data_IF_322188611510
#
_entry.id   IF_322188611510
#
_cell.length_a   1.000
_cell.length_b   1.000
_cell.length_c   1.000
_cell.angle_alpha   90.00
_cell.angle_beta   90.00
_cell.angle_gamma   90.00
#
_symmetry.space_group_name_H-M   'P 1'
#
loop_
_entity.id
_entity.type
_entity.pdbx_description
1 polymer ?
#
# COMPACT_ATOMS: atom_id res chain seq x y z
N UNK A 1 -41.72 4.52 56.01
CA UNK A 1 -41.89 4.09 53.83
C UNK A 1 -41.16 4.66 53.58
N UNK A 2 -40.57 4.24 52.80
CA UNK A 2 -39.09 4.14 52.02
C UNK A 2 -39.41 5.37 50.30
N UNK A 3 -39.48 6.40 50.23
CA UNK A 3 -39.16 7.03 48.72
C UNK A 3 -38.65 6.65 47.61
N UNK A 4 -38.98 5.63 46.31
CA UNK A 4 -38.38 5.62 45.39
C UNK A 4 -38.34 6.84 44.78
N UNK A 5 -37.29 7.32 44.23
CA UNK A 5 -36.65 8.39 43.14
C UNK A 5 -36.27 7.89 42.12
N UNK A 6 -37.29 7.59 40.83
CA UNK A 6 -36.66 7.54 39.62
C UNK A 6 -35.47 8.43 38.90
N UNK A 7 -34.65 7.61 38.43
CA UNK A 7 -33.59 8.86 37.72
C UNK A 7 -33.13 7.91 36.35
N UNK A 8 -34.03 8.97 35.26
CA UNK A 8 -33.83 8.18 34.10
C UNK A 8 -32.33 9.09 33.52
N UNK A 9 -31.21 8.48 33.26
CA UNK A 9 -30.34 8.76 32.40
C UNK A 9 -30.16 8.58 31.09
N UNK A 10 -30.68 10.44 30.09
CA UNK A 10 -30.92 10.28 28.81
C UNK A 10 -28.94 10.19 28.43
N UNK A 11 -28.54 9.52 28.07
CA UNK A 11 -27.16 10.07 27.47
C UNK A 11 -27.35 10.29 26.24
N UNK A 12 -27.46 11.71 25.88
CA UNK A 12 -27.13 12.50 24.69
C UNK A 12 -25.46 12.42 24.14
N UNK A 13 -25.83 11.01 22.69
CA UNK A 13 -24.37 11.16 22.13
C UNK A 13 -24.48 12.48 21.54
N UNK A 14 -23.18 13.13 21.93
CA UNK A 14 -22.93 14.13 20.58
C UNK A 14 -21.69 13.85 19.50
N UNK A 15 -22.41 13.90 18.15
CA UNK A 15 -21.82 13.45 16.90
C UNK A 15 -20.97 14.84 16.92
N UNK A 16 -19.54 14.76 17.44
CA UNK A 16 -18.53 15.41 16.74
C UNK A 16 -18.52 14.85 14.74
N UNK A 17 -19.17 15.43 14.10
CA UNK A 17 -18.68 15.56 12.74
C UNK A 17 -17.69 15.95 12.47
N UNK A 18 -16.25 15.32 12.70
CA UNK A 18 -14.79 16.07 12.14
C UNK A 18 -14.87 16.22 10.72
N UNK A 19 -15.04 17.26 10.07
CA UNK A 19 -14.99 17.27 8.38
C UNK A 19 -13.36 17.10 8.57
N UNK A 20 -12.54 16.19 7.78
CA UNK A 20 -11.34 15.69 7.40
C UNK A 20 -10.77 17.05 6.33
N UNK A 21 -10.36 17.84 6.39
CA UNK A 21 -9.80 18.69 5.24
C UNK A 21 -9.00 17.91 4.32
N UNK A 22 -9.23 17.57 2.92
CA UNK A 22 -8.47 16.73 2.18
C UNK A 22 -6.67 17.00 2.51
N UNK A 23 -5.75 16.29 2.28
CA UNK A 23 -4.33 16.23 2.46
C UNK A 23 -3.57 16.88 0.93
N UNK A 24 -2.72 17.59 0.88
CA UNK A 24 -2.49 18.00 -0.21
C UNK A 24 -1.94 16.85 -1.37
N UNK A 25 -2.15 17.14 -2.64
CA UNK A 25 -1.68 15.73 -3.63
C UNK A 25 -0.38 15.50 -3.66
N UNK A 26 -0.06 14.10 -3.92
CA UNK A 26 1.22 13.85 -3.53
C UNK A 26 1.88 14.66 -4.63
N UNK A 27 3.44 15.09 -4.16
CA UNK A 27 4.83 15.07 -5.04
C UNK A 27 5.38 14.39 -6.32
N UNK A 28 5.08 14.25 -7.24
CA UNK A 28 5.17 13.41 -8.14
C UNK A 28 6.38 13.54 -8.77
N UNK A 29 7.75 12.63 -8.58
CA UNK A 29 8.52 13.24 -8.92
C UNK A 29 8.94 12.68 -10.36
N UNK A 30 9.19 13.46 -11.10
CA UNK A 30 9.48 13.32 -12.61
C UNK A 30 10.53 12.29 -13.36
N UNK A 31 9.63 11.77 -14.14
CA UNK A 31 10.39 10.84 -15.11
C UNK A 31 11.15 11.18 -15.92
N UNK A 32 12.77 10.86 -16.30
CA UNK A 32 13.32 10.98 -17.45
C UNK A 32 13.36 9.90 -17.97
N UNK A 33 13.24 10.07 -19.22
CA UNK A 33 13.82 9.01 -21.00
C UNK A 33 13.27 9.62 -22.20
N UNK A 34 14.41 9.36 -22.67
CA UNK A 34 15.18 9.77 -23.93
C UNK A 34 15.51 11.30 -24.20
N UNK A 35 15.63 11.66 -22.64
CA UNK A 35 15.76 13.20 -23.15
C UNK A 35 14.57 14.39 -22.91
N UNK A 36 13.75 13.52 -22.48
CA UNK A 36 12.65 14.29 -22.24
C UNK A 36 12.09 14.26 -20.52
N UNK A 37 11.90 15.08 -20.28
CA UNK A 37 11.09 15.40 -18.44
C UNK A 37 9.92 15.15 -18.16
N UNK A 38 9.24 14.36 -18.00
CA UNK A 38 7.92 14.15 -18.11
C UNK A 38 7.20 14.69 -16.59
N UNK A 39 6.21 15.68 -16.02
CA UNK A 39 6.36 15.86 -15.12
C UNK A 39 4.46 15.93 -15.11
N UNK A 40 4.13 15.79 -13.71
CA UNK A 40 3.03 15.29 -13.27
C UNK A 40 2.37 16.48 -12.15
N UNK A 41 2.14 18.03 -12.44
CA UNK A 41 1.95 19.22 -11.99
C UNK A 41 1.02 18.90 -10.81
N UNK A 42 -0.45 18.59 -10.93
CA UNK A 42 -0.97 18.14 -9.85
C UNK A 42 -2.16 19.36 -9.42
N UNK A 43 -2.59 20.35 -10.37
CA UNK A 43 -2.66 21.50 -9.45
C UNK A 43 -4.20 21.91 -9.29
N UNK A 44 -4.88 22.20 -10.83
CA UNK A 44 -6.74 22.66 -10.09
C UNK A 44 -7.27 21.90 -9.77
N UNK A 45 -6.65 20.21 -9.85
CA UNK A 45 -7.90 19.15 -9.35
C UNK A 45 -8.86 19.11 -10.09
N UNK A 46 -9.08 19.53 -11.82
CA UNK A 46 -10.16 19.11 -12.26
C UNK A 46 -9.77 18.23 -13.62
N UNK A 47 -8.43 18.30 -13.63
CA UNK A 47 -7.93 17.34 -14.51
C UNK A 47 -6.42 16.74 -14.13
N UNK A 48 -6.51 15.64 -14.69
CA UNK A 48 -4.90 15.36 -14.72
C UNK A 48 -4.16 15.33 -16.08
N UNK A 49 -2.87 15.77 -15.91
CA UNK A 49 -2.12 15.81 -17.03
C UNK A 49 -0.76 15.66 -17.12
N UNK A 50 0.05 15.78 -17.99
CA UNK A 50 1.53 15.49 -18.13
C UNK A 50 2.14 16.39 -18.60
N UNK A 51 3.21 17.08 -18.53
CA UNK A 51 3.66 18.14 -19.14
C UNK A 51 5.09 17.14 -19.72
N UNK A 52 5.43 17.48 -20.90
CA UNK A 52 6.85 16.75 -21.21
C UNK A 52 8.17 18.21 -21.93
N UNK A 53 9.08 18.14 -21.40
CA UNK A 53 10.10 18.91 -21.48
C UNK A 53 11.09 18.68 -22.13
N UNK A 54 12.05 19.14 -22.46
CA UNK A 54 13.35 18.98 -23.47
C UNK A 54 14.19 19.01 -22.12
N UNK A 55 15.12 18.49 -21.42
CA UNK A 55 15.95 18.61 -20.29
C UNK A 55 16.73 19.25 -21.33
N UNK A 56 17.14 18.92 -22.46
CA UNK A 56 18.45 20.20 -22.45
C UNK A 56 18.11 21.50 -23.10
N UNK A 57 17.25 21.79 -23.65
CA UNK A 57 16.75 23.15 -23.52
C UNK A 57 15.53 24.04 -22.45
N UNK A 58 15.26 22.85 -21.70
CA UNK A 58 14.16 23.56 -20.73
C UNK A 58 12.69 24.31 -21.39
N UNK A 59 12.78 23.57 -23.10
CA UNK A 59 11.72 23.69 -23.60
C UNK A 59 10.69 22.91 -23.07
N UNK A 60 9.21 23.40 -22.99
CA UNK A 60 7.78 22.89 -22.98
C UNK A 60 7.77 22.18 -23.66
N UNK A 61 7.68 20.68 -24.20
CA UNK A 61 7.59 19.64 -25.55
C UNK A 61 5.95 19.99 -26.26
N UNK A 62 5.00 19.28 -25.01
CA UNK A 62 3.66 19.38 -25.00
C UNK A 62 3.26 18.97 -23.57
N UNK A 63 2.01 19.00 -23.71
CA UNK A 63 0.96 19.13 -22.53
C UNK A 63 -0.23 18.17 -22.85
N UNK A 64 -0.34 17.04 -22.42
CA UNK A 64 -1.49 16.30 -22.47
C UNK A 64 -2.32 15.66 -21.21
N UNK A 65 -3.57 15.76 -21.49
CA UNK A 65 -4.37 15.43 -20.60
C UNK A 65 -4.87 14.07 -20.34
N UNK A 66 -3.99 13.60 -19.37
CA UNK A 66 -4.75 12.01 -18.95
C UNK A 66 -5.90 11.52 -18.41
N UNK A 67 -6.89 11.99 -17.57
CA UNK A 67 -8.21 12.14 -17.12
C UNK A 67 -8.46 13.42 -16.88
N UNK A 68 -9.77 13.43 -16.52
CA UNK A 68 -11.01 14.69 -16.03
C UNK A 68 -11.80 14.23 -14.72
N UNK A 69 -11.16 14.69 -13.81
CA UNK A 69 -12.80 14.47 -12.40
C UNK A 69 -13.83 14.71 -12.94
N UNK A 70 -15.07 14.26 -12.56
CA UNK A 70 -16.67 14.46 -12.89
C UNK A 70 -16.94 14.63 -11.46
N UNK A 71 -16.79 16.25 -11.50
CA UNK A 71 -17.36 17.03 -10.62
C UNK A 71 -18.57 17.48 -10.23
N UNK A 72 -19.34 16.50 -9.00
CA UNK A 72 -20.94 17.03 -8.61
C UNK A 72 -20.96 18.20 -8.40
N UNK A 73 -21.31 19.29 -8.58
CA UNK A 73 -21.42 20.60 -7.92
C UNK A 73 -22.52 20.60 -6.69
N UNK A 74 -23.06 19.34 -6.61
CA UNK A 74 -23.81 19.57 -5.23
C UNK A 74 -22.69 19.24 -4.40
N UNK A 75 -21.78 18.79 -4.13
CA UNK A 75 -20.83 18.39 -3.48
C UNK A 75 -19.46 19.22 -3.20
N UNK A 76 -18.78 19.02 -1.80
CA UNK A 76 -17.81 20.13 -1.94
C UNK A 76 -16.77 19.61 -3.13
N UNK A 77 -16.00 20.32 -3.63
CA UNK A 77 -15.62 20.23 -4.81
C UNK A 77 -13.70 19.30 -4.34
N UNK A 78 -13.13 20.20 -3.71
CA UNK A 78 -12.22 19.38 -3.21
C UNK A 78 -11.67 17.35 -2.59
N UNK A 79 -13.30 17.39 -1.87
CA UNK A 79 -13.38 15.99 -1.92
C UNK A 79 -13.27 14.91 -2.87
N UNK A 80 -13.85 15.83 -4.14
CA UNK A 80 -14.11 14.86 -5.33
C UNK A 80 -12.66 14.61 -6.01
N UNK A 81 -11.68 15.40 -5.92
CA UNK A 81 -10.53 15.32 -6.72
C UNK A 81 -9.50 13.92 -6.42
N UNK A 82 -9.40 14.04 -7.85
CA UNK A 82 -8.28 12.66 -7.68
C UNK A 82 -7.05 13.44 -8.44
N UNK A 83 -5.72 13.15 -8.09
CA UNK A 83 -4.95 13.12 -8.71
C UNK A 83 -3.70 12.25 -8.94
N UNK A 84 -2.66 12.47 -9.91
CA UNK A 84 -1.49 11.15 -10.51
C UNK A 84 -0.93 11.44 -9.00
N UNK A 85 -0.58 9.91 -8.83
CA UNK A 85 0.19 9.97 -7.91
C UNK A 85 1.72 9.43 -7.46
N UNK A 86 1.70 8.72 -9.36
CA UNK A 86 3.37 7.84 -9.72
C UNK A 86 3.30 8.68 -10.92
N UNK A 87 4.45 7.87 -11.44
CA UNK A 87 4.63 8.18 -12.71
C UNK A 87 6.02 7.28 -13.04
N UNK A 88 5.99 6.22 -14.11
CA UNK A 88 6.84 5.19 -14.54
C UNK A 88 7.12 5.13 -15.89
N UNK A 89 8.21 4.57 -16.46
CA UNK A 89 8.52 4.75 -18.20
C UNK A 89 8.49 2.79 -18.02
N UNK A 90 7.58 2.35 -18.85
CA UNK A 90 7.77 1.17 -18.89
C UNK A 90 7.39 0.47 -21.15
N UNK A 91 8.89 0.30 -21.50
CA UNK A 91 8.91 -0.13 -22.75
C UNK A 91 9.17 1.06 -23.30
N UNK A 92 8.27 1.52 -24.09
CA UNK A 92 7.65 2.65 -24.47
C UNK A 92 6.51 3.92 -24.05
N UNK A 93 6.52 3.34 -23.00
CA UNK A 93 4.95 3.96 -22.67
C UNK A 93 5.13 4.93 -21.13
N UNK A 94 4.35 5.96 -20.93
CA UNK A 94 4.52 6.74 -19.89
C UNK A 94 3.26 5.94 -18.88
N UNK A 95 3.95 5.54 -17.58
CA UNK A 95 2.41 4.92 -17.38
C UNK A 95 2.63 5.52 -15.89
N UNK A 96 1.08 5.69 -15.85
CA UNK A 96 0.20 6.97 -15.06
C UNK A 96 -0.02 6.25 -14.05
N UNK A 97 -0.17 6.41 -12.36
CA UNK A 97 -0.95 5.87 -11.38
C UNK A 97 -1.59 7.36 -10.88
N UNK A 98 -3.09 7.42 -10.46
CA UNK A 98 -3.93 8.07 -9.70
C UNK A 98 -3.82 7.38 -8.97
N UNK A 99 -4.27 8.63 -7.68
CA UNK A 99 -4.45 8.33 -6.07
C UNK A 99 -5.11 6.99 -6.17
N UNK A 100 -6.66 6.76 -6.77
CA UNK A 100 -7.26 5.60 -6.47
C UNK A 100 -6.90 4.50 -7.40
N UNK A 101 -6.09 4.16 -7.52
CA UNK A 101 -5.39 3.16 -8.32
C UNK A 101 -5.32 2.89 -9.75
N UNK A 102 -6.05 4.14 -10.38
CA UNK A 102 -6.48 3.48 -11.58
C UNK A 102 -4.96 3.61 -13.02
N UNK A 103 -4.75 3.16 -13.52
CA UNK A 103 -3.69 3.35 -14.15
C UNK A 103 -4.14 3.79 -15.75
N UNK A 104 -2.84 4.94 -16.16
CA UNK A 104 -3.10 5.35 -17.85
C UNK A 104 -1.85 5.01 -18.52
N UNK A 105 -2.06 3.94 -19.27
CA UNK A 105 -0.52 4.28 -20.50
C UNK A 105 -0.82 5.23 -21.44
N UNK A 106 0.48 6.08 -21.68
CA UNK A 106 0.57 7.09 -22.73
C UNK A 106 1.32 6.48 -23.57
N UNK A 107 1.31 6.06 -24.81
CA UNK A 107 2.04 5.92 -25.86
C UNK A 107 2.82 7.04 -26.27
N UNK A 108 4.41 7.50 -26.23
CA UNK A 108 5.20 8.21 -26.27
C UNK A 108 5.23 8.50 -27.10
N UNK A 109 4.74 8.02 -28.61
CA UNK A 109 5.10 8.12 -29.63
C UNK A 109 3.90 8.99 -30.11
N UNK A 110 2.43 8.36 -30.43
CA UNK A 110 1.14 8.86 -30.82
C UNK A 110 0.42 9.97 -29.91
N UNK A 111 1.10 9.60 -28.33
CA UNK A 111 -0.10 10.59 -27.36
C UNK A 111 -0.65 10.02 -27.34
N UNK A 112 -1.32 8.44 -27.56
CA UNK A 112 -3.07 7.97 -27.08
C UNK A 112 -2.57 7.55 -25.84
N UNK A 113 -3.89 7.73 -25.16
CA UNK A 113 -3.79 7.09 -23.97
C UNK A 113 -4.93 6.68 -23.77
N UNK A 114 -4.49 5.36 -22.98
CA UNK A 114 -5.58 4.00 -22.88
C UNK A 114 -5.62 3.87 -21.47
N UNK A 115 -6.77 4.18 -20.50
CA UNK A 115 -7.39 3.94 -19.41
C UNK A 115 -7.32 2.16 -19.26
N UNK A 116 -6.33 1.92 -18.87
CA UNK A 116 -6.58 0.44 -18.16
C UNK A 116 -7.49 0.95 -17.15
N UNK A 117 -8.77 0.16 -16.68
CA UNK A 117 -9.51 0.22 -15.76
C UNK A 117 -8.22 -0.30 -14.27
N UNK A 118 -8.25 -0.32 -13.08
CA UNK A 118 -6.91 -1.23 -12.47
C UNK A 118 -7.87 -2.60 -12.61
N UNK A 119 -6.42 -3.14 -13.50
CA UNK A 119 -7.24 -4.69 -13.73
C UNK A 119 -7.84 -5.21 -12.99
N UNK A 120 -8.87 -6.26 -13.35
CA UNK A 120 -9.69 -6.87 -12.13
C UNK A 120 -8.00 -7.16 -11.68
N UNK A 121 -8.22 -7.02 -10.37
CA UNK A 121 -6.63 -7.99 -9.62
C UNK A 121 -7.33 -8.95 -9.69
N UNK A 122 -6.50 -9.81 -10.55
CA UNK A 122 -6.53 -11.08 -11.48
C UNK A 122 -7.29 -12.62 -10.66
N UNK A 123 -8.73 -12.83 -10.09
CA UNK A 123 -8.98 -13.57 -9.30
C UNK A 123 -9.44 -14.10 -10.53
N UNK A 124 -8.28 -15.25 -10.68
CA UNK A 124 -8.45 -16.20 -11.70
C UNK A 124 -6.87 -16.32 -12.50
N UNK A 125 -5.98 -16.81 -11.88
CA UNK A 125 -4.88 -17.58 -12.77
C UNK A 125 -3.78 -16.43 -13.76
N UNK A 126 -3.31 -15.31 -13.24
CA UNK A 126 -2.25 -14.56 -13.70
C UNK A 126 -1.45 -13.78 -13.15
N UNK A 127 -1.15 -13.72 -11.48
CA UNK A 127 -0.32 -13.18 -11.12
C UNK A 127 1.02 -14.25 -10.56
N UNK A 128 0.89 -14.91 -11.35
CA UNK A 128 2.44 -16.10 -10.59
C UNK A 128 3.86 -15.27 -11.42
N UNK A 129 3.65 -14.87 -12.69
CA UNK A 129 4.63 -14.59 -13.52
C UNK A 129 5.90 -13.25 -13.25
N UNK A 130 4.93 -12.46 -12.57
CA UNK A 130 6.22 -11.33 -11.45
C UNK A 130 6.27 -11.51 -9.98
N UNK A 131 6.06 -12.66 -9.57
CA UNK A 131 6.70 -12.81 -7.67
C UNK A 131 7.85 -13.71 -7.97
N UNK A 132 8.27 -12.96 -7.24
CA UNK A 132 10.21 -13.37 -7.06
C UNK A 132 10.14 -15.18 -7.21
N UNK A 133 11.08 -15.61 -7.84
CA UNK A 133 10.93 -16.60 -8.06
C UNK A 133 11.14 -17.99 -6.57
N UNK A 134 11.47 -17.05 -5.11
CA UNK A 134 11.25 -17.83 -3.96
C UNK A 134 9.90 -17.88 -3.44
N UNK A 135 8.87 -16.87 -4.33
CA UNK A 135 8.09 -17.08 -3.49
C UNK A 135 7.04 -17.69 -4.30
N UNK A 136 7.30 -18.22 -5.93
CA UNK A 136 6.49 -19.31 -6.49
C UNK A 136 7.22 -20.36 -5.92
N UNK A 137 8.64 -20.56 -5.57
CA UNK A 137 8.49 -21.72 -4.90
C UNK A 137 8.00 -21.96 -3.63
N UNK A 138 8.24 -21.20 -2.97
CA UNK A 138 8.00 -21.44 -1.63
C UNK A 138 5.89 -21.88 -1.72
N UNK A 139 5.24 -21.34 -2.32
CA UNK A 139 3.84 -21.56 -2.74
C UNK A 139 3.45 -23.01 -3.82
N UNK A 140 4.16 -22.92 -4.63
CA UNK A 140 4.06 -24.62 -5.66
C UNK A 140 4.22 -25.14 -4.89
N UNK A 141 5.67 -25.51 -4.26
CA UNK A 141 6.87 -26.54 -3.91
C UNK A 141 7.35 -26.59 -2.74
N UNK A 142 7.16 -25.20 -1.72
CA UNK A 142 7.50 -25.56 -0.41
C UNK A 142 6.49 -25.07 0.54
N UNK A 143 7.44 -24.80 1.32
CA UNK A 143 6.19 -25.09 3.03
C UNK A 143 5.33 -24.42 3.13
N UNK A 144 4.69 -23.58 2.39
CA UNK A 144 3.12 -23.02 2.03
C UNK A 144 2.23 -23.87 1.71
N UNK A 145 2.78 -24.54 0.17
CA UNK A 145 1.61 -24.95 -0.71
C UNK A 145 0.11 -26.26 -0.14
N UNK A 146 0.94 -26.90 1.47
CA UNK A 146 0.08 -27.67 1.59
C UNK A 146 -1.02 -26.92 2.30
N UNK A 147 -1.13 -26.32 3.37
CA UNK A 147 -1.25 -25.47 4.59
C UNK A 147 -2.16 -23.85 3.80
N UNK A 148 -1.41 -23.23 3.46
CA UNK A 148 -2.36 -22.12 3.13
C UNK A 148 -2.42 -21.74 1.22
N UNK A 149 -3.09 -20.84 1.09
CA UNK A 149 -3.09 -20.34 -0.04
C UNK A 149 -2.71 -19.00 0.23
N UNK A 150 -2.29 -18.26 -0.91
CA UNK A 150 -2.39 -16.76 -1.23
C UNK A 150 -3.59 -15.81 -0.59
N UNK A 151 -3.66 -15.34 -0.29
CA UNK A 151 -4.58 -14.08 -0.26
C UNK A 151 -3.75 -12.37 -0.59
N UNK A 152 -5.03 -12.26 -1.49
CA UNK A 152 -5.29 -10.84 -2.20
C UNK A 152 -6.33 -9.74 -1.56
N UNK A 153 -6.15 -9.73 0.20
CA UNK A 153 -7.13 -9.02 0.51
C UNK A 153 -6.75 -7.99 1.27
N UNK A 154 -5.15 -7.30 1.02
CA UNK A 154 -4.94 -6.00 1.09
C UNK A 154 -3.86 -5.86 -0.34
N UNK A 155 -3.77 -4.81 -0.78
CA UNK A 155 -2.83 -3.94 -1.84
C UNK A 155 -2.03 -3.39 -1.60
N UNK A 156 -0.36 -3.87 -2.22
CA UNK A 156 0.20 -4.80 -2.52
C UNK A 156 0.23 -6.21 -2.07
N UNK A 157 -0.45 -7.03 -2.29
CA UNK A 157 -0.39 -8.64 -1.38
C UNK A 157 0.79 -9.35 -1.34
N UNK A 158 1.96 -8.61 -1.68
CA UNK A 158 3.22 -9.07 -1.38
C UNK A 158 3.95 -7.94 -1.38
N UNK A 159 5.22 -7.58 -0.49
CA UNK A 159 6.46 -6.75 -0.26
C UNK A 159 7.57 -7.42 0.05
N UNK A 160 9.10 -6.76 -0.79
CA UNK A 160 10.01 -7.31 -0.86
C UNK A 160 11.02 -6.37 0.03
N UNK A 161 12.07 -6.79 1.09
CA UNK A 161 13.02 -5.94 1.65
C UNK A 161 13.84 -6.28 2.77
N UNK A 162 14.44 -6.45 3.55
CA UNK A 162 15.39 -6.71 4.34
C UNK A 162 14.77 -7.27 5.93
N UNK A 163 13.77 -8.01 6.01
CA UNK A 163 12.96 -8.34 7.09
C UNK A 163 14.11 -8.68 8.52
N UNK A 164 15.14 -9.87 7.85
CA UNK A 164 15.76 -10.06 8.92
C UNK A 164 16.75 -9.05 9.66
N UNK A 165 17.07 -8.73 8.24
CA UNK A 165 18.09 -7.58 8.71
C UNK A 165 19.87 -8.36 8.38
N UNK A 166 19.82 -9.52 7.49
CA UNK A 166 21.08 -9.99 6.84
C UNK A 166 21.63 -9.88 5.56
N UNK A 167 20.77 -8.44 5.49
CA UNK A 167 21.61 -7.83 3.70
C UNK A 167 20.99 -8.55 2.74
N UNK A 168 20.27 -9.68 2.64
CA UNK A 168 19.40 -10.31 1.65
C UNK A 168 17.92 -9.69 1.54
N UNK A 169 17.53 -9.85 0.35
CA UNK A 169 16.10 -9.38 0.08
C UNK A 169 15.35 -10.52 0.43
N UNK A 170 14.27 -10.36 1.39
CA UNK A 170 12.93 -11.01 1.87
C UNK A 170 11.88 -11.13 1.10
N UNK A 171 10.76 -12.16 0.84
CA UNK A 171 9.46 -11.91 0.71
C UNK A 171 8.52 -11.67 2.04
N UNK A 172 7.96 -10.62 2.20
CA UNK A 172 6.15 -10.66 2.76
C UNK A 172 5.47 -11.15 1.48
N UNK A 173 4.05 -11.77 2.20
CA UNK A 173 3.44 -12.46 1.47
C UNK A 173 2.10 -12.44 2.34
N UNK A 174 0.84 -12.26 1.85
CA UNK A 174 -0.45 -12.15 2.57
C UNK A 174 -1.22 -13.71 2.29
N UNK A 175 -1.01 -14.68 3.28
CA UNK A 175 -1.43 -15.86 3.31
C UNK A 175 -2.75 -16.06 4.37
N UNK A 176 -3.70 -17.16 3.50
CA UNK A 176 -5.14 -17.90 4.19
C UNK A 176 -5.15 -18.98 4.56
N UNK A 177 -4.91 -19.24 6.03
CA UNK A 177 -4.84 -21.08 6.22
C UNK A 177 -6.07 -21.18 5.45
N UNK A 178 -5.58 -22.59 5.08
CA UNK A 178 -7.05 -23.29 4.81
C UNK A 178 -7.71 -24.06 5.71
N UNK A 179 -7.16 -24.52 6.56
CA UNK A 179 -7.93 -24.98 7.89
C UNK A 179 -8.82 -23.99 8.44
N UNK A 180 -8.31 -22.99 8.91
CA UNK A 180 -9.41 -22.46 9.62
C UNK A 180 -9.93 -21.22 8.82
N UNK A 181 -9.11 -20.53 7.89
CA UNK A 181 -9.72 -19.33 6.86
C UNK A 181 -8.66 -17.97 7.33
N UNK A 182 -8.01 -18.49 8.67
CA UNK A 182 -7.40 -17.17 9.11
C UNK A 182 -6.70 -16.54 8.20
N UNK A 183 -6.52 -14.95 8.12
CA UNK A 183 -5.60 -14.26 7.41
C UNK A 183 -4.03 -14.54 7.89
N UNK A 184 -2.96 -13.95 7.67
CA UNK A 184 -2.10 -13.65 7.92
C UNK A 184 -0.66 -13.58 6.90
N UNK A 185 0.37 -13.12 7.16
CA UNK A 185 1.29 -13.00 6.62
C UNK A 185 2.58 -13.90 6.99
N UNK A 186 3.14 -14.46 5.43
CA UNK A 186 4.28 -15.58 5.59
C UNK A 186 5.10 -14.41 5.13
N UNK A 187 6.58 -14.67 5.19
CA UNK A 187 8.04 -13.86 5.66
C UNK A 187 8.51 -15.56 4.98
N UNK A 188 9.29 -14.89 3.76
CA UNK A 188 10.17 -16.16 2.83
C UNK A 188 11.32 -15.62 2.96
N UNK A 189 12.29 -15.95 3.84
CA UNK A 189 13.90 -15.29 4.30
C UNK A 189 14.66 -16.52 2.74
N UNK A 190 15.55 -15.75 1.82
CA UNK A 190 16.36 -15.56 0.91
C UNK A 190 17.51 -16.61 1.18
N UNK A 191 17.81 -17.03 2.41
CA UNK A 191 18.76 -17.93 2.87
C UNK A 191 17.44 -18.95 3.43
N UNK A 192 17.64 -20.43 2.77
CA UNK A 192 16.77 -21.89 3.13
C UNK A 192 15.43 -21.87 3.12
N UNK A 193 14.87 -21.54 2.27
CA UNK A 193 13.50 -21.03 2.41
C UNK A 193 12.83 -21.05 3.37
N UNK A 194 13.07 -20.48 4.28
CA UNK A 194 12.54 -20.01 6.04
C UNK A 194 11.52 -19.43 5.98
N UNK A 195 10.58 -19.95 6.05
CA UNK A 195 9.26 -19.37 6.31
C UNK A 195 8.80 -19.06 8.04
N UNK A 196 8.75 -17.81 7.94
CA UNK A 196 7.94 -17.67 8.96
C UNK A 196 6.64 -17.45 9.30
N UNK A 197 5.49 -17.87 9.55
CA UNK A 197 4.09 -17.12 9.69
C UNK A 197 3.83 -16.44 10.53
N UNK A 198 2.92 -15.54 10.41
CA UNK A 198 2.52 -14.48 11.86
C UNK A 198 1.17 -14.35 11.37
N UNK A 199 0.18 -14.17 12.42
CA UNK A 199 -1.14 -14.39 12.24
C UNK A 199 -1.64 -16.14 11.26
N UNK A 200 -2.71 -16.12 10.43
CA UNK A 200 -3.36 -17.44 10.19
C UNK A 200 -3.12 -18.47 11.08
N UNK A 201 -3.48 -18.17 12.10
CA UNK A 201 -3.79 -19.17 13.17
C UNK A 201 -2.66 -19.04 13.85
N UNK A 202 -1.55 -18.27 14.02
CA UNK A 202 -0.44 -17.81 14.80
C UNK A 202 -0.46 -16.52 15.40
N UNK A 203 -0.64 -16.75 16.96
CA UNK A 203 -0.50 -15.49 17.81
C UNK A 203 0.65 -14.36 17.56
N UNK A 204 0.57 -13.16 17.38
CA UNK A 204 1.94 -12.63 17.25
C UNK A 204 1.23 -10.85 18.61
N UNK A 205 1.42 -10.70 19.17
CA UNK A 205 1.36 -9.33 20.63
C UNK A 205 -0.30 -9.47 20.28
N UNK A 206 -0.63 -7.96 20.22
CA UNK A 206 -1.84 -7.29 19.67
C UNK A 206 -2.28 -7.64 18.73
N UNK A 207 -1.70 -8.20 17.61
CA UNK A 207 -2.18 -8.03 16.76
C UNK A 207 -3.18 -9.85 16.33
N UNK A 208 -3.31 -10.69 17.44
CA UNK A 208 -3.97 -11.75 17.48
C UNK A 208 -3.35 -12.66 16.38
N UNK A 209 -3.87 -13.54 16.04
CA UNK A 209 -3.77 -14.75 15.32
C UNK A 209 -4.83 -14.70 13.84
N UNK A 210 -5.02 -14.00 13.29
CA UNK A 210 -5.98 -13.53 12.62
C UNK A 210 -5.92 -12.05 12.19
N UNK A 211 -5.38 -11.78 10.67
CA UNK A 211 -5.13 -10.02 10.06
C UNK A 211 -6.44 -9.52 9.28
N UNK A 212 -7.52 -10.40 9.58
CA UNK A 212 -8.71 -9.86 8.49
C UNK A 212 -8.91 -8.29 9.24
N UNK A 213 -8.32 -8.07 10.31
CA UNK A 213 -8.53 -6.57 10.83
C UNK A 213 -7.32 -5.34 9.97
N UNK A 214 -6.59 -5.96 8.96
CA UNK A 214 -5.55 -5.36 8.57
C UNK A 214 -6.61 -4.70 7.50
N UNK A 215 -6.25 -3.50 6.87
CA UNK A 215 -6.50 -2.77 5.38
C UNK A 215 -5.52 -2.13 4.70
N UNK A 216 -4.27 -2.22 5.01
CA UNK A 216 -2.89 -1.60 4.58
C UNK A 216 -1.67 -2.00 5.35
N UNK A 217 -0.95 -2.23 4.68
CA UNK A 217 0.74 -2.39 5.18
C UNK A 217 1.29 -2.00 3.95
N UNK A 218 2.76 -1.49 4.76
CA UNK A 218 3.90 -0.67 4.07
C UNK A 218 5.36 -1.62 4.64
N UNK A 219 6.48 -1.12 4.01
CA UNK A 219 7.76 -1.35 4.52
C UNK A 219 8.32 -0.07 5.16
N UNK A 220 8.61 -0.21 6.42
CA UNK A 220 8.87 0.83 6.84
C UNK A 220 10.49 0.34 7.37
N UNK A 221 11.41 1.19 5.94
CA UNK A 221 12.52 0.95 6.11
C UNK A 221 13.62 1.61 7.16
N UNK A 222 14.67 0.82 7.29
CA UNK A 222 15.87 1.04 8.86
C UNK A 222 16.20 2.58 8.81
N UNK A 223 16.71 2.90 6.99
CA UNK A 223 17.38 4.04 6.70
C UNK A 223 16.09 5.59 6.99
N UNK A 224 14.59 5.22 7.29
CA UNK A 224 14.49 6.37 7.33
C UNK A 224 13.98 6.57 9.15
N UNK A 225 14.62 5.93 10.15
CA UNK A 225 13.79 5.93 11.65
C UNK A 225 15.23 6.36 11.80
N UNK A 226 16.29 7.61 11.45
CA UNK A 226 17.23 8.41 12.29
C UNK A 226 16.92 9.61 12.85
N UNK A 227 15.32 10.14 12.97
CA UNK A 227 14.83 11.52 13.90
C UNK A 227 13.67 10.80 15.16
N UNK A 228 13.45 10.10 15.28
CA UNK A 228 12.56 9.86 17.04
C UNK A 228 13.18 9.22 17.63
N UNK A 229 13.70 9.48 18.82
CA UNK A 229 14.37 8.88 19.59
C UNK A 229 13.43 7.71 20.62
N UNK A 230 12.82 7.10 20.57
CA UNK A 230 12.07 6.19 20.47
C UNK A 230 11.39 4.73 19.95
N UNK A 231 12.30 4.82 19.06
CA UNK A 231 11.90 3.34 18.28
C UNK A 231 13.26 2.70 18.91
N UNK A 232 12.93 0.85 18.80
CA UNK A 232 13.69 0.02 18.98
C UNK A 232 14.77 -0.53 17.83
N UNK A 233 15.95 0.18 18.05
CA UNK A 233 16.92 0.03 16.92
C UNK A 233 16.44 -1.53 15.85
N UNK A 234 15.58 -1.89 14.70
CA UNK A 234 15.40 -3.22 14.19
C UNK A 234 16.10 -3.17 13.47
N UNK A 235 16.49 -4.74 13.36
CA UNK A 235 17.82 -5.42 13.04
C UNK A 235 17.34 -5.03 11.40
N UNK A 236 16.42 -5.58 10.95
CA UNK A 236 16.15 -4.99 9.37
C UNK A 236 15.47 -4.05 8.77
N UNK A 237 14.06 -4.16 8.23
CA UNK A 237 12.93 -3.57 7.85
C UNK A 237 12.06 -4.15 8.91
N UNK A 238 10.95 -3.09 8.86
CA UNK A 238 9.93 -3.49 9.45
C UNK A 238 9.01 -3.24 8.57
N UNK A 239 7.24 -4.28 9.00
CA UNK A 239 6.17 -4.07 8.12
C UNK A 239 5.46 -2.81 9.45
N UNK A 240 5.02 -2.31 8.35
CA UNK A 240 4.14 -1.23 9.19
C UNK A 240 2.52 -1.65 8.69
N UNK A 241 1.79 -2.42 9.82
CA UNK A 241 0.56 -2.84 9.15
C UNK A 241 -0.65 -1.92 9.96
N UNK A 242 -1.73 -1.94 9.46
CA UNK A 242 -2.36 -1.18 9.85
C UNK A 242 -4.62 -1.31 8.97
N UNK A 243 -4.98 -0.90 10.51
CA UNK A 243 -6.34 -0.38 9.98
C UNK A 243 -6.41 0.87 9.87
N UNK A 244 -7.38 1.46 8.66
CA UNK A 244 -7.19 3.29 8.54
C UNK A 244 -8.01 3.57 9.74
N UNK A 245 -7.86 4.80 10.22
CA UNK A 245 -7.96 5.47 10.85
C UNK A 245 -8.40 4.80 12.60
N UNK A 246 -7.71 3.74 13.05
CA UNK A 246 -8.01 3.17 13.75
C UNK A 246 -6.61 2.99 14.73
N UNK A 247 -5.72 1.87 14.01
CA UNK A 247 -4.95 1.33 14.98
C UNK A 247 -3.50 1.01 13.84
N UNK A 248 -2.20 1.26 14.41
CA UNK A 248 -1.38 0.70 13.45
C UNK A 248 -0.24 -0.02 14.43
N UNK A 249 0.21 -0.83 13.87
CA UNK A 249 2.02 -1.64 14.41
C UNK A 249 2.87 -1.92 13.65
N UNK A 250 4.33 -1.74 14.04
CA UNK A 250 5.08 -2.31 13.19
C UNK A 250 5.41 -3.74 13.59
N UNK A 251 5.75 -5.00 12.77
CA UNK A 251 6.28 -5.90 13.26
C UNK A 251 7.65 -5.80 12.97
N UNK A 252 8.55 -6.13 13.29
CA UNK A 252 10.13 -6.21 12.94
C UNK A 252 11.18 -7.12 13.72
N UNK A 253 11.97 -7.76 13.01
CA UNK A 253 12.81 -8.53 13.44
C UNK A 253 14.16 -8.05 14.65
N UNK A 254 13.72 -8.57 15.72
CA UNK A 254 14.81 -8.80 16.99
C UNK A 254 15.91 -9.05 17.04
N UNK A 255 16.44 -9.89 15.86
CA UNK A 255 17.30 -10.39 16.33
C UNK A 255 17.21 -12.40 16.81
N UNK A 256 16.03 -12.57 16.80
CA UNK A 256 15.76 -14.06 17.19
C UNK A 256 14.42 -14.31 16.53
N UNK A 257 13.33 -13.44 16.73
CA UNK A 257 12.11 -13.16 16.20
C UNK A 257 11.64 -12.58 15.55
N UNK A 258 10.04 -12.63 15.12
CA UNK A 258 9.45 -11.58 14.70
C UNK A 258 8.73 -10.60 16.15
N UNK A 259 8.62 -10.01 16.18
CA UNK A 259 7.73 -9.47 17.54
C UNK A 259 7.11 -7.86 17.14
N UNK A 260 6.09 -7.61 17.53
CA UNK A 260 4.66 -6.59 17.03
C UNK A 260 4.97 -5.49 18.55
N UNK A 261 5.16 -4.53 17.35
CA UNK A 261 5.00 -2.81 18.33
C UNK A 261 3.83 -1.96 18.32
N UNK A 262 3.00 -1.64 18.78
CA UNK A 262 1.63 -1.07 18.51
C UNK A 262 2.07 0.49 18.56
N UNK A 263 1.73 1.06 17.38
CA UNK A 263 1.74 2.31 17.44
C UNK A 263 0.37 3.01 16.88
N UNK A 264 -0.43 2.87 18.44
CA UNK A 264 -1.54 3.71 18.06
C UNK A 264 -2.41 3.27 18.46
N UNK A 265 -3.93 4.34 18.86
CA UNK A 265 -5.16 3.28 19.33
C UNK A 265 -5.77 4.08 19.16
#
# INVERSE_FOLDING_TARGET
MIRFILISFALLLSLCLVTAKRAAPANVEPVIHEGVRYVAPNDDGRRAYIEAWDVRTNKKLWKLTVFTNRIDPTLEEDVQWVFIDKLRVQDSALIVTSERGKTYQIDLTSKAVTQSDPAPSPGGVAQLHDIPEAVERAIRNGPLAKEYDVSFHVNPFYLCGDFNGDGKIDVAILVKQRSSGKLGIAIIHSEKDKVTILGAGVGIGNGGDDFEWMDSWQINSRNRVTREASVPKFRGDALLVSKSEAASALIYWNGKRYVWLQQGD
#
